data_IF_789297999424
#
_entry.id   IF_789297999424
#
_cell.length_a   1.000
_cell.length_b   1.000
_cell.length_c   1.000
_cell.angle_alpha   90.00
_cell.angle_beta   90.00
_cell.angle_gamma   90.00
#
_symmetry.space_group_name_H-M   'P 1'
#
loop_
_entity.id
_entity.type
_entity.pdbx_description
1 polymer ?
#
# COMPACT_ATOMS: atom_id res chain seq x y z
N UNK A 1 17.74 44.68 46.37
CA UNK A 1 17.75 44.72 44.94
C UNK A 1 18.42 43.70 44.46
N UNK A 2 17.99 42.92 44.07
CA UNK A 2 18.96 41.97 43.53
C UNK A 2 18.61 41.83 41.95
N UNK A 3 19.61 42.02 41.14
CA UNK A 3 19.22 41.92 39.40
C UNK A 3 19.43 40.62 39.17
N UNK A 4 18.37 39.51 38.65
CA UNK A 4 18.79 38.48 37.55
C UNK A 4 19.40 38.61 36.79
N UNK A 5 20.63 38.04 36.42
CA UNK A 5 21.32 38.40 35.18
C UNK A 5 21.04 36.78 34.59
N UNK A 6 20.08 37.07 33.24
CA UNK A 6 19.30 35.56 32.40
C UNK A 6 20.69 35.69 31.53
N UNK A 7 21.56 34.39 32.34
CA UNK A 7 22.70 34.06 31.14
C UNK A 7 21.76 33.63 30.33
N UNK A 8 21.67 34.42 28.95
CA UNK A 8 21.62 33.94 27.60
C UNK A 8 22.09 32.49 27.35
N UNK A 9 21.63 31.39 27.31
CA UNK A 9 22.96 30.12 26.64
C UNK A 9 22.83 30.39 25.09
N UNK A 10 23.90 31.14 24.61
CA UNK A 10 24.73 31.26 23.43
C UNK A 10 24.37 29.82 22.81
N UNK A 11 23.82 29.88 21.60
CA UNK A 11 24.10 28.09 20.70
C UNK A 11 25.75 28.57 20.49
N UNK A 12 26.15 27.37 20.99
CA UNK A 12 27.70 27.23 20.53
C UNK A 12 28.18 26.89 19.34
N UNK A 13 28.92 27.92 18.99
CA UNK A 13 29.64 27.95 17.39
C UNK A 13 30.23 26.98 16.98
N UNK A 14 30.10 25.72 16.89
CA UNK A 14 30.62 24.36 17.10
C UNK A 14 28.72 24.02 16.07
N UNK A 15 28.16 24.43 16.13
CA UNK A 15 26.49 24.17 15.96
C UNK A 15 26.35 24.91 14.32
N UNK A 16 26.67 25.89 14.65
CA UNK A 16 26.61 26.77 13.65
C UNK A 16 27.43 26.31 12.61
N UNK A 17 28.73 26.06 12.78
CA UNK A 17 29.89 25.64 12.17
C UNK A 17 29.61 24.39 11.33
N UNK A 18 29.03 23.06 12.04
CA UNK A 18 28.23 22.06 11.72
C UNK A 18 27.05 22.48 10.53
N UNK A 19 26.53 23.26 10.77
CA UNK A 19 24.90 23.41 10.11
C UNK A 19 25.34 23.54 8.45
N UNK A 20 26.51 24.94 8.88
CA UNK A 20 27.04 25.36 7.78
C UNK A 20 27.85 24.52 6.49
N UNK A 21 28.39 23.50 7.25
CA UNK A 21 29.31 22.63 6.43
C UNK A 21 28.42 21.49 6.14
N UNK A 22 26.91 20.78 6.76
CA UNK A 22 26.21 20.24 6.22
C UNK A 22 25.43 21.16 5.34
N UNK A 23 25.12 22.12 5.17
CA UNK A 23 24.03 22.68 4.48
C UNK A 23 25.08 23.27 3.08
N UNK A 24 26.41 23.65 2.94
CA UNK A 24 27.29 23.45 1.83
C UNK A 24 27.54 22.02 1.10
N UNK A 25 27.95 21.16 1.79
CA UNK A 25 27.58 19.83 1.40
C UNK A 25 26.49 19.38 0.15
N UNK A 26 25.48 19.66 0.97
CA UNK A 26 24.02 19.55 0.19
C UNK A 26 23.67 20.04 -1.29
N UNK A 27 24.47 21.65 -1.22
CA UNK A 27 24.12 22.48 -2.18
C UNK A 27 25.16 21.95 -3.11
N UNK A 28 26.16 21.24 -3.04
CA UNK A 28 27.08 21.23 -4.08
C UNK A 28 26.74 19.79 -4.58
N UNK A 29 26.08 18.51 -3.71
CA UNK A 29 25.90 17.70 -3.93
C UNK A 29 24.82 18.32 -5.10
N UNK A 30 23.73 18.95 -5.11
CA UNK A 30 22.87 19.22 -6.03
C UNK A 30 23.09 20.12 -7.13
N UNK A 31 24.27 21.02 -6.86
CA UNK A 31 24.41 21.52 -8.33
C UNK A 31 25.30 20.85 -9.22
N UNK A 32 25.78 19.63 -8.83
CA UNK A 32 26.67 18.90 -9.40
C UNK A 32 26.09 17.04 -9.84
N UNK A 33 24.44 17.28 -9.48
CA UNK A 33 23.46 16.80 -9.91
C UNK A 33 23.14 17.24 -11.27
N UNK A 34 22.64 18.21 -11.13
CA UNK A 34 22.44 19.34 -12.11
C UNK A 34 22.93 19.28 -12.78
N UNK A 35 24.21 19.73 -12.97
CA UNK A 35 25.99 19.70 -13.94
C UNK A 35 25.40 18.29 -14.70
N UNK A 36 25.71 17.30 -13.91
CA UNK A 36 25.26 15.59 -14.45
C UNK A 36 24.26 15.26 -15.14
N UNK A 37 22.70 15.67 -14.87
CA UNK A 37 22.03 15.49 -15.43
C UNK A 37 21.45 16.27 -16.68
N UNK A 38 22.02 17.70 -16.71
CA UNK A 38 22.28 18.54 -18.07
C UNK A 38 23.32 18.02 -19.13
N UNK A 39 24.13 17.51 -18.83
CA UNK A 39 25.39 17.50 -19.79
C UNK A 39 24.65 16.16 -19.80
N UNK A 40 24.45 14.71 -19.30
CA UNK A 40 23.74 13.20 -20.23
C UNK A 40 22.18 13.97 -19.90
N UNK A 41 21.98 14.68 -20.72
CA UNK A 41 20.00 14.87 -20.90
C UNK A 41 19.46 13.36 -21.21
N UNK A 42 20.33 12.83 -22.46
CA UNK A 42 19.44 11.63 -23.12
C UNK A 42 19.57 10.53 -21.96
N UNK A 43 20.42 10.31 -21.19
CA UNK A 43 20.50 8.85 -20.35
C UNK A 43 19.69 10.02 -18.73
N UNK A 44 19.64 10.95 -18.49
CA UNK A 44 18.56 11.19 -17.46
C UNK A 44 17.24 10.94 -18.36
N UNK A 45 16.90 11.66 -19.22
CA UNK A 45 15.41 11.49 -19.94
C UNK A 45 14.90 10.12 -20.03
N UNK A 46 16.51 8.64 -20.17
CA UNK A 46 15.85 7.65 -20.68
C UNK A 46 15.15 6.88 -19.42
N UNK A 47 16.24 7.64 -17.98
CA UNK A 47 16.30 7.13 -16.73
C UNK A 47 14.62 7.64 -15.74
N UNK A 48 14.02 8.85 -16.59
CA UNK A 48 12.98 9.77 -16.10
C UNK A 48 12.04 8.66 -16.69
N UNK A 49 11.97 8.33 -17.98
CA UNK A 49 11.09 7.77 -18.61
C UNK A 49 10.95 6.03 -17.97
N UNK A 50 11.94 5.41 -18.04
CA UNK A 50 12.10 3.77 -17.30
C UNK A 50 11.44 3.82 -15.79
N UNK A 51 12.00 4.74 -14.87
CA UNK A 51 10.95 5.48 -13.33
C UNK A 51 9.29 5.47 -14.22
N UNK A 52 8.91 6.36 -14.55
CA UNK A 52 7.28 6.60 -15.15
C UNK A 52 7.27 5.61 -15.47
N UNK A 53 7.54 4.59 -16.32
CA UNK A 53 6.87 3.36 -16.99
C UNK A 53 6.88 2.15 -15.69
N UNK A 54 8.08 2.12 -14.39
CA UNK A 54 8.02 1.24 -13.52
C UNK A 54 7.26 1.89 -12.47
N UNK A 55 6.74 2.94 -12.29
CA UNK A 55 5.62 3.57 -11.08
C UNK A 55 4.41 3.58 -11.93
N UNK A 56 3.96 3.42 -13.50
CA UNK A 56 2.87 3.08 -14.29
C UNK A 56 2.29 2.02 -14.04
N UNK A 57 3.62 0.95 -14.35
CA UNK A 57 2.92 -0.60 -14.36
C UNK A 57 2.80 -0.84 -12.63
N UNK A 58 3.56 -0.24 -11.91
CA UNK A 58 3.40 -1.02 -10.23
C UNK A 58 1.81 -0.54 -10.65
N UNK A 59 1.57 0.78 -10.68
CA UNK A 59 -0.13 1.12 -10.39
C UNK A 59 -1.25 0.60 -10.99
N UNK A 60 -0.80 -0.15 -12.06
CA UNK A 60 -1.58 -0.76 -12.81
C UNK A 60 -1.65 -2.32 -12.00
N UNK A 61 -0.49 -2.49 -11.79
CA UNK A 61 -0.46 -4.21 -11.22
C UNK A 61 -1.22 -4.04 -9.63
N UNK A 62 -1.99 -3.04 -8.81
CA UNK A 62 -2.42 -3.18 -7.73
C UNK A 62 -4.22 -3.83 -7.44
N UNK A 63 -4.66 -3.14 -8.67
CA UNK A 63 -6.31 -3.29 -8.30
C UNK A 63 -6.97 -2.11 -7.72
N UNK A 64 -8.27 -1.88 -7.34
CA UNK A 64 -8.56 -0.88 -6.57
C UNK A 64 -8.66 -1.58 -5.12
N UNK A 65 -7.79 -0.77 -4.56
CA UNK A 65 -7.68 -0.83 -3.05
C UNK A 65 -8.51 -0.41 -2.31
N UNK A 66 -9.35 -0.93 -1.10
CA UNK A 66 -9.98 -0.26 -0.27
C UNK A 66 -9.58 -0.52 1.20
N UNK A 67 -10.20 0.49 2.26
CA UNK A 67 -10.18 0.55 3.57
C UNK A 67 -10.74 -0.35 4.41
N UNK A 68 -10.39 -0.77 5.77
CA UNK A 68 -11.07 -1.60 6.62
C UNK A 68 -12.55 -0.71 7.15
N UNK A 69 -12.77 0.17 6.96
CA UNK A 69 -13.88 1.27 7.06
C UNK A 69 -14.90 1.14 5.71
N UNK A 70 -14.07 1.29 4.68
CA UNK A 70 -14.74 1.21 3.29
C UNK A 70 -15.41 -0.53 3.21
N UNK A 71 -14.51 -1.46 3.59
CA UNK A 71 -15.55 -2.34 3.20
C UNK A 71 -16.35 -2.95 4.26
N UNK A 72 -16.45 -2.58 6.10
CA UNK A 72 -17.48 -3.18 6.74
C UNK A 72 -18.88 -2.05 5.89
N UNK A 73 -18.74 -0.92 5.34
CA UNK A 73 -19.45 0.17 4.82
C UNK A 73 -20.10 -0.61 3.56
N UNK A 74 -19.61 -1.14 2.76
CA UNK A 74 -20.19 -2.26 1.79
C UNK A 74 -20.75 -3.79 2.17
N UNK A 75 -20.35 -4.15 2.98
CA UNK A 75 -20.81 -6.06 3.81
C UNK A 75 -22.20 -5.51 4.28
N UNK A 76 -22.37 -4.30 5.36
CA UNK A 76 -23.34 -4.06 5.96
C UNK A 76 -24.36 -3.41 4.80
N UNK A 77 -23.98 -2.91 3.43
CA UNK A 77 -25.31 -2.76 2.31
C UNK A 77 -25.39 -4.02 1.73
N UNK A 78 -25.27 -5.01 1.70
CA UNK A 78 -25.07 -6.39 1.63
C UNK A 78 -24.67 -6.04 -0.24
N UNK A 79 -23.70 -5.48 -0.29
CA UNK A 79 -23.13 -4.92 -1.81
C UNK A 79 -22.07 -5.69 -2.22
N UNK A 80 -22.00 -6.37 -1.11
CA UNK A 80 -19.85 -7.10 -1.78
C UNK A 80 -19.90 -8.03 -1.14
N UNK A 81 -19.31 -9.26 -1.29
CA UNK A 81 -18.50 -10.72 -0.51
C UNK A 81 -17.58 -10.57 -0.48
N UNK A 82 -17.54 -11.02 0.31
CA UNK A 82 -15.89 -11.25 0.55
C UNK A 82 -15.33 -12.64 0.43
N UNK A 83 -13.84 -12.73 0.16
CA UNK A 83 -13.18 -13.75 -0.13
C UNK A 83 -11.50 -14.12 0.21
N UNK A 84 -11.54 -14.85 1.02
CA UNK A 84 -10.22 -14.87 1.29
C UNK A 84 -9.70 -15.66 1.26
N UNK A 85 -7.97 -15.36 0.48
CA UNK A 85 -7.17 -15.79 -0.42
C UNK A 85 -5.95 -16.89 0.04
N UNK A 86 -6.24 -16.84 1.60
CA UNK A 86 -5.03 -17.80 2.29
C UNK A 86 -5.72 -19.20 2.16
N UNK A 87 -4.67 -19.86 3.04
CA UNK A 87 -4.79 -21.46 3.32
C UNK A 87 -5.96 -21.27 3.72
N UNK A 88 -6.77 -22.69 3.51
CA UNK A 88 -7.60 -23.19 4.71
C UNK A 88 -7.01 -23.32 6.26
N UNK A 89 -5.94 -23.54 6.38
CA UNK A 89 -5.14 -23.68 7.53
C UNK A 89 -5.70 -22.23 8.19
N UNK A 90 -5.04 -21.00 7.45
CA UNK A 90 -4.64 -19.96 8.24
C UNK A 90 -6.12 -19.08 8.42
N UNK A 91 -7.33 -19.08 7.55
CA UNK A 91 -8.32 -18.86 7.23
C UNK A 91 -8.90 -19.58 8.84
N UNK A 92 -9.04 -20.88 9.20
CA UNK A 92 -9.20 -21.57 10.43
C UNK A 92 -8.99 -20.53 11.71
N UNK A 93 -7.55 -20.00 11.54
CA UNK A 93 -6.58 -19.05 12.95
C UNK A 93 -7.90 -17.62 13.20
N UNK A 94 -8.61 -17.80 12.02
CA UNK A 94 -9.35 -16.25 12.20
C UNK A 94 -9.72 -15.46 11.07
N UNK A 95 -10.84 -15.27 10.16
CA UNK A 95 -11.07 -14.74 9.21
C UNK A 95 -12.30 -13.91 9.70
N UNK A 96 -12.59 -12.70 8.33
CA UNK A 96 -13.84 -11.87 8.77
C UNK A 96 -15.24 -12.59 8.94
N UNK A 97 -15.83 -12.18 9.46
CA UNK A 97 -17.40 -12.43 9.28
C UNK A 97 -17.59 -12.92 8.03
N UNK A 98 -18.34 -13.96 7.50
CA UNK A 98 -18.89 -13.93 6.36
C UNK A 98 -18.06 -14.07 5.02
N UNK A 99 -16.82 -14.45 4.80
CA UNK A 99 -16.13 -14.58 4.42
C UNK A 99 -15.87 -15.59 3.61
N UNK A 100 -15.88 -15.82 2.43
CA UNK A 100 -15.65 -17.53 1.45
C UNK A 100 -13.56 -17.61 1.47
N UNK A 101 -13.32 -18.78 1.84
CA UNK A 101 -12.14 -19.20 1.60
C UNK A 101 -12.11 -20.05 0.57
N UNK A 102 -11.28 -19.08 -0.62
CA UNK A 102 -10.69 -19.36 -1.54
C UNK A 102 -9.74 -19.16 -2.30
N UNK A 103 -8.64 -20.50 -1.75
CA UNK A 103 -7.16 -20.36 -1.32
C UNK A 103 -6.91 -19.81 -3.22
N UNK A 104 -5.19 -19.07 -2.89
CA UNK A 104 -5.21 -18.14 -4.05
C UNK A 104 -4.67 -18.86 -5.29
N UNK A 105 -4.20 -20.52 -5.07
CA UNK A 105 -3.76 -21.42 -6.20
C UNK A 105 -4.89 -22.39 -6.91
N UNK A 106 -6.55 -22.17 -6.03
CA UNK A 106 -7.63 -22.84 -6.33
C UNK A 106 -8.50 -21.51 -7.19
N UNK A 107 -8.14 -20.20 -7.09
CA UNK A 107 -9.20 -19.44 -7.29
C UNK A 107 -9.54 -19.13 -8.70
N UNK A 108 -8.50 -19.89 -9.82
CA UNK A 108 -9.59 -20.15 -11.21
C UNK A 108 -10.19 -21.27 -11.39
N UNK A 109 -9.78 -22.16 -10.69
CA UNK A 109 -10.69 -23.56 -10.70
C UNK A 109 -11.92 -23.43 -9.90
N UNK A 110 -11.89 -22.48 -8.72
CA UNK A 110 -13.28 -22.58 -7.82
C UNK A 110 -13.96 -20.90 -7.78
N UNK A 111 -13.95 -20.10 -9.45
CA UNK A 111 -14.51 -19.30 -9.66
C UNK A 111 -15.66 -18.99 -10.03
N UNK A 112 -16.52 -20.27 -10.56
CA UNK A 112 -17.58 -20.56 -10.49
C UNK A 112 -18.56 -20.39 -9.39
N UNK A 113 -17.83 -20.66 -8.12
CA UNK A 113 -18.79 -20.44 -7.13
C UNK A 113 -18.93 -19.23 -6.68
N UNK A 114 -18.44 -18.40 -7.31
CA UNK A 114 -18.92 -16.67 -7.39
C UNK A 114 -19.69 -15.79 -8.24
N UNK A 115 -19.96 -16.87 -9.40
CA UNK A 115 -21.46 -16.35 -10.19
C UNK A 115 -22.26 -16.11 -9.75
N UNK A 116 -22.77 -16.68 -8.68
CA UNK A 116 -24.02 -15.94 -7.82
C UNK A 116 -23.93 -15.13 -7.75
N UNK A 117 -22.78 -14.07 -7.52
CA UNK A 117 -22.69 -12.94 -6.89
C UNK A 117 -21.82 -11.79 -7.52
N UNK A 118 -21.85 -12.14 -8.66
CA UNK A 118 -21.39 -11.53 -10.35
C UNK A 118 -21.51 -10.43 -10.41
N UNK A 119 -23.23 -9.56 -9.07
CA UNK A 119 -23.50 -8.34 -9.50
C UNK A 119 -22.91 -7.65 -8.30
N UNK A 120 -22.28 -8.35 -7.39
CA UNK A 120 -22.09 -7.91 -6.04
C UNK A 120 -20.17 -7.16 -6.06
N UNK A 121 -20.15 -6.47 -5.29
CA UNK A 121 -18.71 -6.09 -5.48
C UNK A 121 -17.68 -7.64 -5.07
N UNK A 122 -16.64 -8.29 -5.67
CA UNK A 122 -15.75 -8.82 -4.78
C UNK A 122 -14.93 -8.73 -4.12
N UNK A 123 -14.75 -8.39 -2.53
CA UNK A 123 -13.60 -7.67 -1.70
C UNK A 123 -12.49 -9.14 -1.87
N UNK A 124 -11.39 -9.32 -2.16
CA UNK A 124 -10.24 -9.89 -1.89
C UNK A 124 -9.11 -9.68 -1.24
N UNK A 125 -9.30 -10.61 0.14
CA UNK A 125 -8.44 -10.48 1.05
C UNK A 125 -7.25 -11.41 1.21
N UNK A 126 -6.13 -11.07 1.36
CA UNK A 126 -5.01 -12.14 2.13
C UNK A 126 -4.24 -11.81 3.09
N UNK A 127 -3.17 -12.06 3.66
CA UNK A 127 -2.46 -11.95 4.58
C UNK A 127 -1.88 -10.55 4.51
N UNK A 128 -1.22 -10.03 4.07
CA UNK A 128 -0.47 -8.67 3.53
C UNK A 128 -1.10 -8.03 2.30
N UNK A 129 -1.94 -8.37 1.44
CA UNK A 129 -2.45 -7.61 0.21
C UNK A 129 -1.33 -8.11 -0.97
N UNK A 130 -0.63 -9.14 -1.01
CA UNK A 130 0.35 -9.18 -1.85
C UNK A 130 -0.36 -10.28 -3.48
N UNK A 131 -0.75 -11.21 -2.84
CA UNK A 131 -1.90 -12.04 -4.08
C UNK A 131 -3.23 -11.16 -4.46
N UNK A 132 -3.82 -10.26 -3.09
CA UNK A 132 -4.88 -10.20 -3.85
C UNK A 132 -5.02 -9.16 -4.96
N UNK A 133 -4.19 -8.26 -5.48
CA UNK A 133 -3.29 -7.56 -6.69
C UNK A 133 -3.63 -8.16 -8.14
N UNK A 134 -3.12 -9.59 -7.89
CA UNK A 134 -3.41 -10.48 -9.02
C UNK A 134 -4.58 -11.32 -9.06
N UNK A 135 -5.23 -11.82 -8.09
CA UNK A 135 -6.44 -12.38 -7.90
C UNK A 135 -7.36 -11.52 -8.51
N UNK A 136 -7.28 -9.74 -7.92
CA UNK A 136 -8.16 -8.43 -8.45
C UNK A 136 -8.39 -8.74 -10.05
N UNK A 137 -7.24 -9.33 -10.54
CA UNK A 137 -7.06 -8.68 -12.44
C UNK A 137 -7.36 -10.01 -12.86
N UNK A 138 -7.25 -11.13 -12.30
CA UNK A 138 -8.29 -12.06 -12.93
C UNK A 138 -9.33 -12.05 -13.00
N UNK A 139 -10.01 -11.93 -11.92
CA UNK A 139 -11.47 -11.88 -11.37
C UNK A 139 -11.50 -10.85 -12.47
N UNK A 140 -11.48 -9.50 -12.57
CA UNK A 140 -11.80 -8.67 -13.55
C UNK A 140 -11.84 -9.03 -15.33
N UNK A 141 -11.00 -9.62 -15.66
CA UNK A 141 -10.81 -10.32 -17.10
C UNK A 141 -12.12 -11.14 -17.00
N UNK A 142 -12.50 -11.64 -16.00
CA UNK A 142 -13.20 -12.59 -15.76
C UNK A 142 -15.16 -11.83 -15.61
N UNK A 143 -14.96 -10.72 -16.05
CA UNK A 143 -16.06 -9.98 -15.74
C UNK A 143 -16.72 -9.65 -14.30
N UNK A 144 -16.10 -9.65 -13.18
CA UNK A 144 -16.10 -9.32 -12.06
C UNK A 144 -15.74 -7.88 -11.39
N UNK A 145 -16.58 -7.46 -10.64
CA UNK A 145 -16.07 -6.16 -9.84
C UNK A 145 -15.17 -6.45 -8.81
N UNK A 146 -14.06 -6.66 -8.91
CA UNK A 146 -13.11 -6.80 -7.67
C UNK A 146 -12.26 -5.72 -7.02
N UNK A 147 -12.03 -5.92 -5.65
CA UNK A 147 -11.48 -4.57 -5.12
C UNK A 147 -10.39 -5.78 -4.41
N UNK A 148 -9.38 -4.94 -3.62
CA UNK A 148 -8.77 -5.59 -2.67
C UNK A 148 -8.63 -4.89 -1.22
N UNK A 149 -8.54 -5.71 -0.21
CA UNK A 149 -8.43 -5.21 1.46
C UNK A 149 -6.83 -4.67 1.41
N UNK A 150 -6.82 -3.09 1.64
CA UNK A 150 -5.62 -2.58 2.37
C UNK A 150 -4.84 -3.17 2.89
N UNK A 151 -3.63 -4.01 3.04
CA UNK A 151 -2.77 -4.30 3.91
C UNK A 151 -3.48 -5.99 4.40
N UNK A 152 -4.34 -6.30 4.12
CA UNK A 152 -5.13 -7.96 4.12
C UNK A 152 -5.54 -7.85 5.31
N UNK A 153 -5.83 -8.94 6.20
CA UNK A 153 -6.26 -9.12 7.31
C UNK A 153 -4.92 -8.92 8.66
N UNK A 154 -4.12 -8.86 8.36
CA UNK A 154 -3.16 -8.09 8.61
C UNK A 154 -3.56 -6.98 9.43
N UNK A 155 -3.62 -5.66 8.57
CA UNK A 155 -4.58 -4.30 8.04
C UNK A 155 -5.92 -4.89 9.48
N UNK A 156 -6.76 -5.40 9.26
CA UNK A 156 -7.82 -5.73 9.99
C UNK A 156 -7.56 -6.19 11.20
N UNK A 157 -7.12 -7.16 11.76
CA UNK A 157 -5.93 -7.41 12.82
C UNK A 157 -5.55 -6.05 13.80
N UNK A 158 -4.78 -5.37 13.08
CA UNK A 158 -4.32 -4.08 13.37
C UNK A 158 -5.07 -3.24 14.17
N UNK A 159 -6.50 -2.71 13.42
CA UNK A 159 -7.33 -2.30 13.87
C UNK A 159 -8.23 -2.67 14.77
N UNK A 160 -8.08 -4.05 15.27
CA UNK A 160 -8.62 -4.72 16.57
C UNK A 160 -10.04 -5.00 16.33
N UNK A 161 -10.21 -5.13 14.64
CA UNK A 161 -11.59 -5.67 14.50
C UNK A 161 -12.16 -7.11 14.41
N UNK A 162 -13.24 -7.46 14.53
CA UNK A 162 -13.73 -8.54 14.84
C UNK A 162 -13.12 -9.53 13.71
N UNK A 163 -12.90 -10.96 14.23
CA UNK A 163 -12.35 -11.74 13.50
C UNK A 163 -12.99 -13.58 14.37
N UNK A 164 -13.69 -14.38 13.27
CA UNK A 164 -14.18 -15.49 13.57
C UNK A 164 -13.21 -16.73 13.48
N UNK A 165 -13.36 -17.61 14.01
CA UNK A 165 -13.05 -19.08 13.72
C UNK A 165 -13.93 -20.02 12.98
#
# INVERSE_FOLDING_TARGET
AQSHRRTGLGRPAWLCILAAILAGWNLQMFAQFIEFATNHYLLSGAFLAALALLIFSESQRGGRSISNRELTALVNGAQAVIVDLRSHKDFGTGHIVGALNIPFDKLAERMVELEKHKSNTVILIDAMGQHAGSACRELKKAGYDAVKLAGGIASWRGDNLPVVK
#
